data_IF_564153117512
#
_entry.id   IF_564153117512
#
_cell.length_a   1.000
_cell.length_b   1.000
_cell.length_c   1.000
_cell.angle_alpha   90.00
_cell.angle_beta   90.00
_cell.angle_gamma   90.00
#
_symmetry.space_group_name_H-M   'P 1'
#
loop_
_entity.id
_entity.type
_entity.pdbx_description
1 polymer ?
#
# COMPACT_ATOMS: atom_id res chain seq x y z
N UNK A 1 12.21 -4.52 -5.48
CA UNK A 1 12.53 -3.61 -6.06
C UNK A 1 11.50 -2.49 -7.01
N UNK A 2 12.06 -1.66 -7.54
CA UNK A 2 11.04 -0.68 -8.07
C UNK A 2 10.24 -1.23 -9.56
N UNK A 3 8.91 -1.29 -9.13
CA UNK A 3 8.35 -1.61 -10.22
C UNK A 3 7.18 -0.50 -10.77
N UNK A 4 6.74 -0.19 -11.84
CA UNK A 4 6.27 0.99 -11.95
C UNK A 4 4.63 0.83 -12.20
N UNK A 5 4.23 -0.35 -12.97
CA UNK A 5 2.86 -0.98 -12.71
C UNK A 5 2.56 -1.87 -12.11
N UNK A 6 1.45 -2.04 -11.40
CA UNK A 6 0.66 -3.39 -10.77
C UNK A 6 -0.73 -3.82 -11.47
N UNK A 7 -1.23 -4.90 -10.97
CA UNK A 7 -2.39 -5.32 -10.84
C UNK A 7 -3.14 -5.39 -12.34
N UNK A 8 -4.37 -6.14 -12.56
CA UNK A 8 -4.99 -6.39 -13.57
C UNK A 8 -4.88 -5.24 -14.57
N UNK A 9 -4.70 -4.99 -15.64
CA UNK A 9 -4.96 -3.81 -16.57
C UNK A 9 -3.76 -2.69 -16.21
N UNK A 10 -2.96 -3.11 -15.62
CA UNK A 10 -1.55 -2.33 -14.94
C UNK A 10 -2.33 -0.99 -14.42
N UNK A 11 -3.48 -0.93 -13.90
CA UNK A 11 -3.92 0.28 -13.18
C UNK A 11 -3.47 0.98 -11.77
N UNK A 12 -2.50 -0.10 -11.19
CA UNK A 12 -1.93 0.89 -9.84
C UNK A 12 -0.90 0.71 -10.97
N UNK A 13 -0.34 2.25 -10.84
CA UNK A 13 1.07 3.04 -11.96
C UNK A 13 1.78 3.83 -10.41
N UNK A 14 3.07 3.68 -10.62
CA UNK A 14 3.79 5.22 -10.29
C UNK A 14 4.36 5.22 -11.20
N UNK A 15 4.50 7.31 -11.33
CA UNK A 15 5.31 7.62 -12.50
C UNK A 15 6.79 7.97 -12.52
N UNK A 16 6.90 7.34 -11.20
CA UNK A 16 8.62 7.35 -11.42
C UNK A 16 8.97 6.67 -9.83
N UNK A 17 10.25 6.10 -10.06
CA UNK A 17 10.44 5.75 -8.18
C UNK A 17 10.68 6.26 -7.11
N UNK A 18 10.56 7.78 -7.02
CA UNK A 18 10.98 8.77 -6.02
C UNK A 18 9.13 8.27 -5.66
N UNK A 19 8.09 8.56 -6.14
CA UNK A 19 7.14 8.49 -6.10
C UNK A 19 6.76 7.03 -5.32
N UNK A 20 7.32 6.19 -5.80
CA UNK A 20 6.79 4.47 -5.12
C UNK A 20 7.77 4.42 -3.99
N UNK A 21 8.94 5.05 -3.67
CA UNK A 21 9.14 5.16 -2.46
C UNK A 21 8.81 5.92 -1.67
N UNK A 22 8.15 7.09 -2.07
CA UNK A 22 7.49 8.02 -1.15
C UNK A 22 6.12 7.27 -0.51
N UNK A 23 5.65 6.34 -1.51
CA UNK A 23 4.46 5.68 -1.30
C UNK A 23 4.56 4.19 -0.10
N UNK A 24 5.90 3.82 0.09
CA UNK A 24 6.02 2.88 0.82
C UNK A 24 6.45 3.36 1.88
N UNK A 25 6.96 4.84 2.04
CA UNK A 25 7.18 5.11 3.62
C UNK A 25 6.04 5.56 4.28
N UNK A 26 4.78 6.23 3.41
CA UNK A 26 3.73 6.06 3.94
C UNK A 26 2.77 5.04 4.56
N UNK A 27 2.98 3.92 3.72
CA UNK A 27 2.28 2.94 4.08
C UNK A 27 2.93 2.39 5.44
N UNK A 28 4.38 2.82 6.00
CA UNK A 28 5.23 1.83 6.84
C UNK A 28 4.69 2.70 8.19
N UNK A 29 3.89 3.88 7.89
CA UNK A 29 3.77 4.56 9.46
C UNK A 29 3.05 4.17 10.52
N UNK A 30 2.03 2.86 10.33
CA UNK A 30 2.00 2.22 11.53
C UNK A 30 0.47 3.52 12.43
N UNK A 31 0.40 4.67 11.91
CA UNK A 31 -0.61 5.56 12.40
C UNK A 31 -1.69 5.73 12.30
N UNK A 32 -2.49 4.24 12.10
CA UNK A 32 -3.65 3.80 11.94
C UNK A 32 -4.05 4.27 10.84
N UNK A 33 -3.94 5.47 9.59
CA UNK A 33 -3.95 5.59 8.12
C UNK A 33 -4.64 4.01 7.46
N UNK A 34 -3.96 3.77 7.67
CA UNK A 34 -4.01 2.10 7.16
C UNK A 34 -3.98 1.05 6.99
N UNK A 35 -4.62 -0.11 6.86
CA UNK A 35 -4.24 -1.64 7.18
C UNK A 35 -4.08 -2.40 6.08
N UNK A 36 -3.29 -3.54 5.59
CA UNK A 36 -3.04 -4.47 4.77
C UNK A 36 -3.81 -5.86 5.00
N UNK A 37 -4.65 -6.03 4.44
CA UNK A 37 -5.63 -7.04 4.73
C UNK A 37 -5.68 -8.23 3.28
N UNK A 38 -5.26 -9.30 3.61
CA UNK A 38 -5.55 -10.73 2.62
C UNK A 38 -7.03 -11.40 3.30
N UNK A 39 -8.15 -10.50 2.21
CA UNK A 39 -9.32 -11.45 2.38
C UNK A 39 -9.55 -12.57 1.59
N UNK A 40 -10.03 -13.67 2.27
CA UNK A 40 -10.49 -14.93 1.82
C UNK A 40 -11.92 -15.03 1.37
N UNK A 41 -12.17 -14.60 0.53
CA UNK A 41 -13.29 -14.44 0.12
C UNK A 41 -13.61 -15.16 -0.61
N UNK A 42 -13.08 -16.32 -1.44
CA UNK A 42 -13.31 -17.92 -1.19
C UNK A 42 -13.81 -18.30 -0.57
N UNK A 43 -14.00 -18.38 0.67
CA UNK A 43 -14.85 -19.31 1.65
C UNK A 43 -16.25 -18.53 1.53
N UNK A 44 -16.47 -17.28 0.75
CA UNK A 44 -17.84 -16.64 1.00
C UNK A 44 -17.97 -16.82 -0.55
N UNK A 45 -17.47 -17.45 -1.67
CA UNK A 45 -17.77 -17.73 -3.17
C UNK A 45 -17.42 -16.86 -3.81
N UNK A 46 -16.39 -16.44 -3.59
CA UNK A 46 -15.55 -15.67 -5.12
C UNK A 46 -14.65 -16.23 -5.65
N UNK A 47 -14.09 -16.05 -6.82
CA UNK A 47 -13.22 -16.85 -7.15
C UNK A 47 -11.70 -17.11 -6.42
N UNK A 48 -11.43 -16.36 -5.70
CA UNK A 48 -10.36 -16.49 -4.61
C UNK A 48 -10.08 -15.18 -4.04
N UNK A 49 -8.66 -15.65 -3.05
CA UNK A 49 -8.74 -14.34 -2.31
C UNK A 49 -8.14 -12.77 -2.64
N UNK A 50 -8.23 -11.77 -2.02
CA UNK A 50 -7.67 -10.40 -2.34
C UNK A 50 -6.84 -9.61 -1.40
N UNK A 51 -6.04 -9.04 -1.95
CA UNK A 51 -5.13 -8.22 -1.26
C UNK A 51 -5.31 -7.36 -1.48
N UNK A 52 -5.75 -6.28 -0.27
CA UNK A 52 -6.32 -4.88 -0.26
C UNK A 52 -5.13 -4.09 1.08
N UNK A 53 -5.28 -2.85 0.60
CA UNK A 53 -5.02 -1.85 1.56
C UNK A 53 -6.37 -0.78 1.52
N UNK A 54 -7.02 -0.98 3.11
CA UNK A 54 -7.78 -0.39 3.89
C UNK A 54 -7.39 0.81 4.05
N UNK A 55 -8.42 2.18 3.74
CA UNK A 55 -7.86 3.31 4.17
C UNK A 55 -8.82 3.30 5.20
N UNK A 56 -8.50 4.50 6.59
CA UNK A 56 -9.04 5.34 7.37
C UNK A 56 -9.34 6.76 7.97
N UNK A 57 -8.13 6.71 6.85
CA UNK A 57 -7.84 8.67 6.66
C UNK A 57 -8.42 8.92 5.87
N UNK A 58 -8.63 11.13 5.87
CA UNK A 58 -9.17 11.38 4.74
C UNK A 58 -8.02 11.14 3.23
N UNK A 59 -8.93 11.31 2.24
CA UNK A 59 -8.20 11.50 1.11
C UNK A 59 -6.54 12.30 0.99
N UNK A 60 -6.54 13.85 1.73
CA UNK A 60 -6.23 14.39 1.55
C UNK A 60 -4.36 14.14 1.71
N UNK A 61 -4.54 13.01 2.37
CA UNK A 61 -3.20 12.49 3.51
C UNK A 61 -1.98 11.37 2.57
N UNK A 62 -2.69 11.18 2.01
CA UNK A 62 -2.10 9.95 1.05
C UNK A 62 -1.41 10.45 -0.25
N UNK A 63 -0.37 9.63 -0.55
CA UNK A 63 0.33 9.84 -2.10
C UNK A 63 -0.69 9.68 -3.08
N UNK A 64 -0.38 10.69 -4.19
CA UNK A 64 -0.89 10.67 -5.69
C UNK A 64 -1.39 9.37 -6.22
N UNK A 65 -0.53 8.16 -5.85
CA UNK A 65 -0.82 6.47 -6.56
C UNK A 65 -1.77 6.25 -5.98
N UNK A 66 -2.25 6.32 -4.53
CA UNK A 66 -2.88 5.44 -3.77
C UNK A 66 -4.20 6.62 -4.06
N UNK A 67 -4.46 7.81 -4.21
CA UNK A 67 -5.60 8.73 -4.64
C UNK A 67 -5.94 8.05 -5.76
N UNK A 68 -5.38 7.86 -7.23
CA UNK A 68 -5.44 7.65 -8.04
C UNK A 68 -6.18 6.27 -8.02
N UNK A 69 -6.46 5.42 -6.98
CA UNK A 69 -6.53 3.65 -6.77
C UNK A 69 -7.98 3.50 -5.57
N UNK A 70 -8.60 4.84 -5.04
CA UNK A 70 -9.75 4.66 -4.35
C UNK A 70 -10.90 4.32 -5.09
N UNK A 71 -11.22 3.26 -4.42
CA UNK A 71 -12.69 2.34 -4.57
C UNK A 71 -13.57 2.99 -3.22
N UNK A 72 -15.01 2.90 -3.39
CA UNK A 72 -15.59 2.98 -2.57
C UNK A 72 -15.49 2.03 -1.08
N UNK A 73 -15.13 2.36 0.13
CA UNK A 73 -14.89 1.59 1.52
C UNK A 73 -16.43 0.90 1.51
N UNK A 74 -16.04 -0.36 2.66
CA UNK A 74 -17.20 -1.09 2.41
C UNK A 74 -17.26 -1.83 3.97
N UNK A 75 -17.11 -0.61 5.15
CA UNK A 75 -17.26 -0.52 6.22
C UNK A 75 -17.79 0.38 7.08
N UNK A 76 -18.22 1.38 8.22
CA UNK A 76 -18.44 2.11 9.04
C UNK A 76 -16.98 3.03 9.03
N UNK A 77 -16.17 1.93 9.01
CA UNK A 77 -14.09 2.56 10.01
C UNK A 77 -13.63 2.32 8.55
N UNK A 78 -13.54 1.72 7.35
CA UNK A 78 -13.05 1.59 6.06
C UNK A 78 -13.67 2.90 5.23
N UNK A 79 -12.86 4.30 5.04
CA UNK A 79 -13.22 5.26 4.34
C UNK A 79 -13.20 4.92 2.52
N UNK A 80 -11.96 4.25 2.64
CA UNK A 80 -11.45 4.15 0.92
C UNK A 80 -10.72 2.78 1.10
N UNK A 81 -10.62 1.98 -0.25
CA UNK A 81 -9.66 0.67 -0.58
C UNK A 81 -9.46 0.72 -1.70
N UNK A 82 -8.22 0.38 -1.81
CA UNK A 82 -7.50 -0.50 -2.38
C UNK A 82 -7.42 -1.83 -3.18
N UNK A 83 -7.60 -1.97 -4.28
CA UNK A 83 -7.52 -3.62 -4.54
C UNK A 83 -6.42 -4.08 -5.42
N UNK A 84 -5.48 -4.26 -5.05
CA UNK A 84 -3.93 -4.80 -6.08
C UNK A 84 -3.64 -6.07 -5.16
N UNK A 85 -3.71 -7.25 -5.45
CA UNK A 85 -3.28 -8.14 -5.26
C UNK A 85 -1.39 -8.34 -5.24
N UNK A 86 -1.60 -8.12 -6.73
CA UNK A 86 -0.01 -7.95 -6.90
C UNK A 86 1.21 -6.71 -6.26
N UNK A 87 -0.03 -5.63 -5.89
CA UNK A 87 1.09 -4.89 -5.02
C UNK A 87 1.12 -5.04 -3.47
N UNK A 88 0.03 -5.82 -2.89
CA UNK A 88 0.60 -6.28 -1.76
C UNK A 88 1.26 -7.42 -1.63
N UNK A 89 1.28 -8.45 -2.50
CA UNK A 89 2.19 -9.61 -2.17
C UNK A 89 3.65 -9.00 -2.67
N UNK A 90 3.93 -7.85 -3.70
CA UNK A 90 5.55 -7.46 -3.55
C UNK A 90 5.74 -7.15 -2.56
N UNK A 91 4.93 -6.06 -2.30
CA UNK A 91 5.62 -5.14 -0.79
C UNK A 91 5.22 -6.00 0.63
N UNK A 92 4.95 -7.33 0.75
CA UNK A 92 5.41 -8.14 1.53
C UNK A 92 6.44 -9.23 1.59
N UNK A 93 6.58 -9.55 -0.08
CA UNK A 93 7.52 -10.25 -0.31
C UNK A 93 9.01 -9.41 -0.55
N UNK A 94 8.70 -8.38 -0.87
CA UNK A 94 10.35 -7.64 -0.86
C UNK A 94 10.15 -6.58 -0.19
N UNK A 95 9.68 -6.44 0.57
CA UNK A 95 9.51 -4.77 1.33
C UNK A 95 9.47 -5.13 2.75
N UNK A 96 9.35 -6.60 3.39
CA UNK A 96 8.62 -6.69 4.98
C UNK A 96 7.19 -5.94 5.32
N UNK A 97 6.46 -5.82 4.56
CA UNK A 97 5.33 -5.24 5.12
C UNK A 97 4.21 -6.87 5.42
N UNK A 98 3.58 -5.98 6.17
CA UNK A 98 3.02 -7.09 7.19
C UNK A 98 1.09 -7.16 7.14
N UNK A 99 0.32 -7.82 7.32
CA UNK A 99 -1.18 -7.90 7.19
C UNK A 99 -1.46 -6.90 8.49
N UNK A 100 -2.04 -6.31 8.37
CA UNK A 100 -2.53 -5.61 9.66
C UNK A 100 -2.23 -3.98 9.36
N UNK A 101 -2.30 -3.41 10.59
CA UNK A 101 -2.22 -1.82 10.98
C UNK A 101 -0.94 -1.35 11.53
N UNK A 102 0.12 -2.51 11.89
CA UNK A 102 1.65 -2.31 12.81
C UNK A 102 2.36 -2.61 11.85
N UNK A 103 3.59 -1.74 11.36
CA UNK A 103 4.61 -2.47 10.35
C UNK A 103 5.94 -1.90 11.18
N UNK A 104 6.63 -2.48 10.68
CA UNK A 104 8.31 -2.58 11.14
C UNK A 104 8.43 -1.42 9.50
N UNK A 105 8.74 -0.09 10.38
CA UNK A 105 9.35 0.90 9.37
C UNK A 105 10.95 0.90 9.33
N UNK A 106 11.71 0.20 9.95
CA UNK A 106 12.74 0.03 9.91
C UNK A 106 13.42 -0.89 9.04
N UNK A 107 12.63 -2.54 9.39
CA UNK A 107 12.92 -3.05 8.03
C UNK A 107 12.56 -2.87 6.94
N UNK A 108 11.25 -2.50 6.43
CA UNK A 108 11.11 -1.98 5.33
C UNK A 108 11.96 -0.82 4.83
N UNK A 109 12.50 0.22 5.88
CA UNK A 109 13.51 1.14 5.41
C UNK A 109 14.57 0.70 4.80
N UNK A 110 14.99 -0.75 5.34
CA UNK A 110 16.38 -1.35 4.74
C UNK A 110 16.06 -1.78 3.76
N UNK A 111 15.40 -1.96 2.60
CA UNK A 111 14.93 -2.74 1.38
C UNK A 111 14.83 -1.84 1.13
N UNK A 112 14.92 -0.29 0.87
CA UNK A 112 15.33 0.89 0.36
C UNK A 112 16.38 1.14 -0.27
N UNK A 113 16.63 1.73 -1.57
CA UNK A 113 17.84 1.98 -2.23
C UNK A 113 18.42 2.95 -1.70
N UNK A 114 19.64 2.79 -1.27
CA UNK A 114 19.68 4.56 -0.79
C UNK A 114 19.91 6.13 -1.15
N UNK A 115 19.53 5.97 -2.17
CA UNK A 115 19.12 6.80 -3.32
C UNK A 115 17.58 7.43 -2.72
N UNK A 116 17.08 6.78 -2.82
CA UNK A 116 15.45 6.47 -2.47
C UNK A 116 14.98 6.54 -1.23
N UNK A 117 16.20 6.71 -0.07
CA UNK A 117 15.67 6.54 1.65
C UNK A 117 15.13 7.97 1.90
N UNK A 118 15.52 9.36 1.09
CA UNK A 118 14.91 10.70 1.36
C UNK A 118 13.26 10.51 0.83
N UNK A 119 13.33 9.79 -0.04
CA UNK A 119 11.72 9.95 -0.49
C UNK A 119 10.94 8.76 0.31
N UNK A 120 11.32 7.78 1.16
CA UNK A 120 10.63 7.33 1.51
C UNK A 120 10.43 7.91 3.63
N UNK A 121 11.53 8.20 3.63
CA UNK A 121 11.23 9.47 5.25
C UNK A 121 9.85 10.90 4.69
N UNK A 122 10.29 11.13 3.62
CA UNK A 122 9.26 12.11 3.54
C UNK A 122 7.68 11.52 3.35
N UNK A 123 7.52 10.52 2.68
CA UNK A 123 6.76 9.93 2.59
C UNK A 123 5.82 8.98 3.88
N UNK A 124 6.94 8.77 5.00
CA UNK A 124 6.45 8.24 6.19
C UNK A 124 6.62 10.01 7.18
N UNK A 125 6.36 10.85 6.58
CA UNK A 125 6.04 11.94 7.64
C UNK A 125 5.48 12.90 7.23
N UNK A 126 4.51 12.43 6.10
CA UNK A 126 3.15 13.04 5.42
C UNK A 126 1.84 13.09 6.39
#
# INVERSE_FOLDING_TARGET
MYKRLFGIRRKMRFDSPEEYYETLGFLAKSDGSISLVWEHNEEQGAWGSEGRIHCHSNLDKFTAPLKRKFTKGRAKKVKHRINCNEFVEDITTNHGFQMGAVQNSGVIRNTIPNQYKSDFDKGFNL
#
